data_IF_563472200278
#
_entry.id   IF_563472200278
#
_cell.length_a   1.000
_cell.length_b   1.000
_cell.length_c   1.000
_cell.angle_alpha   90.00
_cell.angle_beta   90.00
_cell.angle_gamma   90.00
#
_symmetry.space_group_name_H-M   'P 1'
#
loop_
_entity.id
_entity.type
_entity.pdbx_description
1 polymer ?
#
# COMPACT_ATOMS: atom_id res chain seq x y z
N UNK A 1 74.06 27.51 -27.76
CA UNK A 1 72.59 27.43 -28.12
C UNK A 1 72.13 26.01 -27.70
N UNK A 2 72.97 25.70 -26.45
CA UNK A 2 72.56 24.14 -25.82
C UNK A 2 71.25 24.81 -24.06
N UNK A 3 71.74 26.11 -23.83
CA UNK A 3 70.74 26.77 -22.50
C UNK A 3 69.29 26.94 -23.24
N UNK A 4 69.00 27.21 -24.61
CA UNK A 4 67.55 27.88 -24.61
C UNK A 4 66.48 25.92 -25.03
N UNK A 5 67.04 24.91 -24.91
CA UNK A 5 66.85 23.76 -25.05
C UNK A 5 66.61 22.61 -23.36
N UNK A 6 66.99 23.05 -22.63
CA UNK A 6 67.05 22.61 -21.46
C UNK A 6 65.50 22.89 -21.10
N UNK A 7 65.06 22.20 -20.72
CA UNK A 7 63.38 22.23 -20.06
C UNK A 7 64.00 22.73 -18.08
N UNK A 8 63.16 24.06 -18.78
CA UNK A 8 63.11 25.08 -17.02
C UNK A 8 62.50 23.97 -16.36
N UNK A 9 62.89 23.60 -15.26
CA UNK A 9 62.45 22.59 -14.04
C UNK A 9 61.87 23.86 -13.32
N UNK A 10 60.73 23.97 -13.46
CA UNK A 10 59.35 24.35 -12.92
C UNK A 10 59.03 23.84 -11.26
N UNK A 11 58.96 25.09 -10.11
CA UNK A 11 58.32 24.51 -9.45
C UNK A 11 57.17 23.71 -9.32
N UNK A 12 57.23 23.01 -8.43
CA UNK A 12 55.78 22.27 -8.22
C UNK A 12 54.61 23.53 -7.93
N UNK A 13 53.47 23.10 -9.09
CA UNK A 13 51.96 24.21 -9.13
C UNK A 13 51.89 23.89 -7.28
N UNK A 14 51.25 24.98 -6.93
CA UNK A 14 50.92 25.15 -5.53
C UNK A 14 49.20 23.98 -5.71
N UNK A 15 48.83 23.53 -5.02
CA UNK A 15 47.44 22.84 -4.45
C UNK A 15 46.31 23.56 -5.29
N UNK A 16 45.97 24.84 -4.78
CA UNK A 16 45.34 25.68 -4.92
C UNK A 16 44.90 26.33 -6.22
N UNK A 17 46.20 26.39 -6.98
CA UNK A 17 46.26 26.47 -8.65
C UNK A 17 45.62 24.79 -9.12
N UNK A 18 46.38 23.91 -8.48
CA UNK A 18 46.25 22.46 -9.73
C UNK A 18 44.86 22.70 -9.44
N UNK A 19 43.86 22.70 -8.45
CA UNK A 19 42.54 22.43 -8.18
C UNK A 19 42.01 23.60 -9.56
N UNK A 20 41.91 24.81 -9.70
CA UNK A 20 41.36 25.50 -11.07
C UNK A 20 42.19 25.12 -12.12
N UNK A 21 43.12 24.38 -11.99
CA UNK A 21 44.40 23.97 -13.17
C UNK A 21 43.17 22.67 -14.24
N UNK A 22 43.22 21.55 -13.17
CA UNK A 22 42.02 20.24 -13.16
C UNK A 22 41.18 20.99 -13.67
N UNK A 23 40.25 21.95 -13.84
CA UNK A 23 39.24 22.18 -13.99
C UNK A 23 38.99 22.56 -15.35
N UNK A 24 39.82 23.73 -16.09
CA UNK A 24 40.32 24.50 -16.82
C UNK A 24 41.05 23.84 -17.91
N UNK A 25 42.04 23.43 -18.04
CA UNK A 25 43.05 22.65 -18.69
C UNK A 25 43.41 21.01 -18.34
N UNK A 26 42.01 19.94 -18.55
CA UNK A 26 42.29 19.19 -18.26
C UNK A 26 43.27 17.99 -19.45
N UNK A 27 44.05 17.04 -18.71
CA UNK A 27 44.45 16.13 -19.72
C UNK A 27 43.59 15.52 -21.08
N UNK A 28 44.00 14.68 -22.18
CA UNK A 28 43.00 14.68 -23.50
C UNK A 28 42.06 13.37 -22.67
N UNK A 29 42.76 12.30 -21.97
CA UNK A 29 42.53 11.11 -21.24
C UNK A 29 41.39 11.03 -20.01
N UNK A 30 41.33 12.90 -19.17
CA UNK A 30 40.58 12.94 -17.70
C UNK A 30 39.45 13.54 -18.53
N UNK A 31 38.64 12.99 -17.46
CA UNK A 31 37.24 13.98 -17.24
C UNK A 31 37.47 15.08 -16.42
N UNK A 32 36.83 16.23 -16.98
CA UNK A 32 36.79 17.68 -16.50
C UNK A 32 35.99 17.26 -15.37
N UNK A 33 36.39 17.32 -14.15
CA UNK A 33 35.92 17.39 -12.71
C UNK A 33 35.73 18.89 -11.94
N UNK A 34 34.21 19.44 -11.78
CA UNK A 34 34.28 20.48 -11.24
C UNK A 34 34.84 21.26 -10.17
N UNK A 35 35.40 22.42 -10.03
CA UNK A 35 36.06 22.88 -9.25
C UNK A 35 35.49 22.45 -7.79
N UNK A 36 34.45 22.21 -7.41
CA UNK A 36 34.34 22.12 -5.84
C UNK A 36 34.12 20.85 -5.54
N UNK A 37 33.91 19.57 -6.73
CA UNK A 37 33.92 18.17 -6.40
C UNK A 37 35.68 17.47 -6.21
N UNK A 38 36.41 18.64 -6.59
CA UNK A 38 37.93 17.92 -6.72
C UNK A 38 38.36 17.32 -5.49
N UNK A 39 38.08 17.87 -4.14
CA UNK A 39 38.23 17.39 -2.84
C UNK A 39 36.56 16.85 -2.27
N UNK A 40 35.63 16.44 -2.82
CA UNK A 40 34.54 15.47 -2.56
C UNK A 40 34.94 14.35 -2.03
N UNK A 41 35.09 13.68 -1.18
CA UNK A 41 35.10 12.06 -0.81
C UNK A 41 33.75 11.53 -1.76
N UNK A 42 32.32 12.01 -1.79
CA UNK A 42 31.95 10.81 -2.25
C UNK A 42 31.80 10.86 -3.76
N UNK A 43 32.49 11.77 -4.64
CA UNK A 43 32.74 11.37 -5.94
C UNK A 43 33.56 9.63 -6.20
N UNK A 44 34.17 9.39 -5.43
CA UNK A 44 34.98 7.94 -5.38
C UNK A 44 33.82 6.90 -5.36
N UNK A 45 32.36 7.06 -4.41
CA UNK A 45 31.76 6.20 -4.24
C UNK A 45 30.87 6.41 -5.75
N UNK A 46 30.73 8.03 -6.04
CA UNK A 46 29.70 8.26 -7.22
C UNK A 46 30.32 7.44 -8.71
N UNK A 47 31.50 7.15 -8.85
CA UNK A 47 31.71 6.37 -9.74
C UNK A 47 31.99 5.36 -9.46
N UNK A 48 31.73 4.23 -8.54
CA UNK A 48 31.22 2.80 -8.67
C UNK A 48 29.80 2.88 -8.46
N UNK A 49 28.83 3.98 -8.19
CA UNK A 49 27.75 3.51 -7.98
C UNK A 49 26.95 3.43 -9.10
N UNK A 50 25.86 2.32 -9.53
CA UNK A 50 25.00 2.36 -10.69
C UNK A 50 24.10 3.01 -10.79
N UNK A 51 24.62 3.87 -11.81
CA UNK A 51 23.37 4.88 -11.98
C UNK A 51 21.84 4.25 -13.18
N UNK A 52 21.09 4.19 -12.48
CA UNK A 52 20.02 4.32 -13.33
C UNK A 52 18.46 3.99 -12.03
N UNK A 53 17.78 3.44 -13.08
CA UNK A 53 16.23 3.36 -12.25
C UNK A 53 16.37 1.95 -12.01
N UNK A 54 16.28 1.55 -10.64
CA UNK A 54 15.89 0.07 -10.04
C UNK A 54 14.55 0.11 -9.41
N UNK A 55 14.05 -0.64 -10.37
CA UNK A 55 12.03 -0.70 -10.05
C UNK A 55 12.33 -1.89 -8.86
N UNK A 56 12.18 -2.00 -7.54
CA UNK A 56 11.61 -2.57 -6.77
C UNK A 56 10.61 -3.73 -7.20
N UNK A 57 10.52 -4.75 -6.95
CA UNK A 57 9.80 -5.66 -7.03
C UNK A 57 8.63 -5.75 -6.33
N UNK A 58 7.54 -5.25 -6.17
CA UNK A 58 6.89 -4.61 -5.09
C UNK A 58 5.61 -6.01 -4.38
N UNK A 59 5.96 -7.07 -5.75
CA UNK A 59 4.63 -8.08 -5.27
C UNK A 59 5.11 -9.07 -6.19
N UNK A 60 5.24 -10.11 -5.43
CA UNK A 60 5.41 -11.71 -6.26
C UNK A 60 4.47 -12.70 -6.45
N UNK A 61 4.82 -13.07 -7.55
CA UNK A 61 3.42 -13.52 -8.36
C UNK A 61 2.75 -14.34 -7.78
N UNK A 62 3.65 -15.29 -6.65
CA UNK A 62 3.03 -15.83 -5.68
C UNK A 62 1.61 -15.25 -4.79
N UNK A 63 1.78 -14.25 -4.26
CA UNK A 63 1.00 -13.23 -3.45
C UNK A 63 -0.17 -13.12 -4.15
N UNK A 64 -0.41 -12.73 -5.49
CA UNK A 64 -1.31 -12.36 -6.47
C UNK A 64 -1.97 -13.69 -6.90
N UNK A 65 -1.48 -15.10 -6.78
CA UNK A 65 -2.01 -16.23 -7.28
C UNK A 65 -2.67 -16.69 -5.79
N UNK A 66 -2.14 -16.44 -5.41
CA UNK A 66 -2.72 -17.30 -3.53
C UNK A 66 -2.73 -16.01 -2.01
N UNK A 67 -3.45 -15.37 -2.29
CA UNK A 67 -3.22 -13.71 -1.23
C UNK A 67 -3.23 -14.34 0.31
N UNK A 68 -2.36 -14.10 0.65
CA UNK A 68 -2.06 -14.32 2.27
C UNK A 68 -3.26 -14.70 3.24
N UNK A 69 -3.59 -15.64 3.79
CA UNK A 69 -4.55 -15.66 4.90
C UNK A 69 -4.42 -14.35 5.85
N UNK A 70 -5.44 -13.70 5.99
CA UNK A 70 -5.57 -12.73 7.10
C UNK A 70 -5.33 -13.36 8.22
N UNK A 71 -4.83 -12.25 8.71
CA UNK A 71 -4.84 -12.13 10.59
C UNK A 71 -6.05 -12.21 11.00
N UNK A 72 -6.52 -12.47 11.93
CA UNK A 72 -7.29 -12.33 12.51
C UNK A 72 -8.32 -11.01 13.36
N UNK A 73 -7.53 -9.85 13.02
CA UNK A 73 -7.35 -8.55 13.24
C UNK A 73 -7.67 -7.94 11.54
N UNK A 74 -7.31 -8.42 10.76
CA UNK A 74 -7.67 -8.12 9.23
C UNK A 74 -8.80 -8.77 9.20
N UNK A 75 -9.33 -10.12 8.88
CA UNK A 75 -10.59 -10.40 9.09
C UNK A 75 -11.62 -9.50 9.65
N UNK A 76 -11.46 -9.28 10.60
CA UNK A 76 -12.50 -8.62 11.43
C UNK A 76 -12.33 -7.39 11.04
N UNK A 77 -11.43 -6.43 10.08
CA UNK A 77 -11.34 -4.70 9.71
C UNK A 77 -12.13 -5.48 8.41
N UNK A 78 -11.79 -5.99 7.79
CA UNK A 78 -12.50 -6.57 6.73
C UNK A 78 -13.85 -7.14 6.56
N UNK A 79 -14.24 -7.75 7.66
CA UNK A 79 -15.66 -7.21 7.73
C UNK A 79 -16.49 -6.62 8.15
N UNK A 80 -15.80 -5.12 8.58
CA UNK A 80 -16.60 -3.75 9.09
C UNK A 80 -16.74 -3.33 7.72
N UNK A 81 -15.46 -3.39 6.71
CA UNK A 81 -15.67 -2.82 5.50
C UNK A 81 -16.73 -3.58 4.75
N UNK A 82 -17.06 -3.93 4.54
CA UNK A 82 -17.64 -5.49 3.21
C UNK A 82 -19.52 -5.00 4.46
N UNK A 83 -19.34 -4.39 5.52
CA UNK A 83 -20.90 -4.47 6.26
C UNK A 83 -21.77 -3.40 5.16
N UNK A 84 -20.89 -2.48 4.49
CA UNK A 84 -21.34 -1.61 4.01
C UNK A 84 -22.37 -1.86 2.90
N UNK A 85 -22.04 -3.29 2.23
CA UNK A 85 -22.56 -3.95 1.01
C UNK A 85 -24.17 -4.57 1.78
N UNK A 86 -25.22 -4.51 0.25
CA UNK A 86 -26.39 -5.22 0.93
C UNK A 86 -25.98 -6.55 0.76
N UNK A 87 -25.33 -7.17 0.13
CA UNK A 87 -24.66 -7.93 -0.04
C UNK A 87 -24.76 -9.28 1.20
N UNK A 88 -23.92 -8.50 1.74
CA UNK A 88 -23.46 -8.79 3.06
C UNK A 88 -24.58 -9.23 4.33
N UNK A 89 -25.53 -8.40 4.56
CA UNK A 89 -26.61 -8.00 4.82
C UNK A 89 -27.61 -8.94 4.47
N UNK A 90 -28.15 -9.46 3.23
CA UNK A 90 -29.27 -10.06 2.93
C UNK A 90 -28.63 -11.78 2.84
N UNK A 91 -27.51 -11.99 2.58
CA UNK A 91 -27.02 -13.66 2.35
C UNK A 91 -25.92 -13.77 3.53
N UNK A 92 -26.20 -13.72 4.88
CA UNK A 92 -25.01 -13.59 5.53
C UNK A 92 -24.83 -15.61 5.54
N UNK A 93 -23.61 -15.78 5.40
CA UNK A 93 -23.00 -17.41 5.38
C UNK A 93 -23.63 -17.93 6.24
N UNK A 94 -24.02 -19.54 6.07
CA UNK A 94 -25.07 -20.01 7.37
C UNK A 94 -25.83 -19.12 8.71
N UNK A 95 -26.55 -18.23 8.40
CA UNK A 95 -27.12 -17.52 9.00
C UNK A 95 -27.92 -16.99 8.24
N UNK A 96 -29.29 -17.07 9.12
CA UNK A 96 -30.68 -16.45 8.62
C UNK A 96 -30.74 -14.57 8.60
N UNK A 97 -31.58 -14.20 8.25
CA UNK A 97 -31.74 -12.39 8.26
C UNK A 97 -31.99 -12.24 9.47
N UNK A 98 -31.80 -11.48 10.21
CA UNK A 98 -32.40 -11.00 11.55
C UNK A 98 -33.40 -10.53 11.66
N UNK A 99 -34.96 -11.41 11.83
CA UNK A 99 -36.34 -10.86 11.68
C UNK A 99 -36.73 -9.33 12.68
N UNK A 100 -37.09 -8.59 12.12
CA UNK A 100 -37.70 -7.36 12.57
C UNK A 100 -38.92 -8.06 13.88
N UNK A 101 -38.57 -8.46 14.79
CA UNK A 101 -39.61 -8.94 15.82
C UNK A 101 -39.80 -7.67 16.56
N UNK A 102 -41.24 -8.11 17.35
CA UNK A 102 -41.91 -6.70 18.21
C UNK A 102 -40.67 -7.07 19.84
N UNK A 103 -40.94 -5.53 20.15
CA UNK A 103 -40.03 -5.70 21.39
C UNK A 103 -40.32 -6.77 22.67
N UNK A 104 -42.14 -7.36 22.38
CA UNK A 104 -41.96 -8.02 23.62
C UNK A 104 -42.52 -9.92 22.45
N UNK A 105 -41.99 -10.13 21.60
CA UNK A 105 -42.04 -11.21 21.35
C UNK A 105 -40.37 -11.68 21.71
N UNK A 106 -40.35 -12.82 22.17
CA UNK A 106 -38.82 -13.55 22.76
C UNK A 106 -38.89 -14.73 20.99
N UNK A 107 -38.02 -14.94 20.75
CA UNK A 107 -37.84 -15.65 19.26
C UNK A 107 -37.90 -17.17 20.38
N UNK A 108 -36.76 -17.58 21.26
CA UNK A 108 -36.64 -18.47 21.78
C UNK A 108 -38.20 -19.00 22.30
N UNK A 109 -38.68 -18.51 23.59
CA UNK A 109 -40.00 -18.79 24.16
C UNK A 109 -41.35 -18.22 23.61
N UNK A 110 -41.62 -17.45 21.96
CA UNK A 110 -42.63 -17.11 22.08
C UNK A 110 -42.73 -17.95 20.78
N UNK A 111 -43.91 -18.96 20.88
CA UNK A 111 -44.70 -20.27 20.21
C UNK A 111 -45.56 -18.98 18.57
N UNK A 112 -45.03 -19.25 17.52
CA UNK A 112 -45.65 -18.48 16.48
C UNK A 112 -47.09 -19.32 16.25
N UNK A 113 -48.17 -18.66 15.53
CA UNK A 113 -49.21 -19.63 15.56
C UNK A 113 -50.41 -19.41 16.02
N UNK A 114 -51.63 -19.57 15.99
CA UNK A 114 -53.30 -19.28 16.72
C UNK A 114 -53.15 -21.20 17.67
N UNK A 115 -53.53 -20.52 18.95
CA UNK A 115 -52.97 -21.85 19.89
C UNK A 115 -54.34 -21.79 19.71
N UNK A 116 -54.91 -23.65 19.84
CA UNK A 116 -55.89 -24.13 19.72
C UNK A 116 -56.52 -24.27 20.73
N UNK A 117 -57.26 -23.42 21.26
CA UNK A 117 -57.59 -23.56 22.36
C UNK A 117 -59.36 -24.40 22.48
N UNK A 118 -59.21 -25.99 23.28
CA UNK A 118 -60.32 -26.36 22.97
C UNK A 118 -61.86 -26.43 23.79
N UNK A 119 -62.20 -25.60 23.07
CA UNK A 119 -63.83 -25.08 23.64
C UNK A 119 -64.12 -23.72 22.90
N UNK A 120 -63.46 -22.95 22.39
CA UNK A 120 -63.62 -21.87 21.56
C UNK A 120 -64.47 -22.24 19.86
N UNK A 121 -65.83 -22.84 20.28
CA UNK A 121 -66.50 -22.42 18.62
C UNK A 121 -66.36 -21.63 18.83
N UNK A 122 -65.76 -20.90 17.29
CA UNK A 122 -66.23 -19.41 17.02
C UNK A 122 -67.48 -19.99 15.96
N UNK A 123 -68.17 -19.57 16.68
CA UNK A 123 -69.78 -19.71 15.76
C UNK A 123 -69.38 -18.06 15.07
N UNK A 124 -69.33 -18.17 13.52
CA UNK A 124 -69.39 -17.10 12.73
C UNK A 124 -70.26 -16.89 12.79
N UNK A 125 -70.84 -15.07 13.98
CA UNK A 125 -71.86 -14.46 13.69
C UNK A 125 -71.61 -14.01 12.14
N UNK A 126 -72.74 -14.30 11.28
CA UNK A 126 -73.06 -13.40 10.46
C UNK A 126 -73.69 -11.90 10.46
N UNK A 127 -72.97 -11.44 10.01
CA UNK A 127 -73.18 -9.46 9.91
C UNK A 127 -72.47 -9.02 8.80
N UNK A 128 -72.65 -9.18 7.53
CA UNK A 128 -72.52 -7.84 6.41
C UNK A 128 -72.08 -6.62 6.79
N UNK A 129 -71.28 -6.26 5.28
CA UNK A 129 -71.31 -5.26 5.09
C UNK A 129 -69.93 -5.26 3.62
N UNK A 130 -70.65 -5.40 2.23
CA UNK A 130 -70.21 -5.10 0.77
C UNK A 130 -70.40 -3.55 1.18
N UNK A 131 -70.10 -2.52 1.12
CA UNK A 131 -69.76 -1.39 0.16
C UNK A 131 -68.52 -0.88 0.11
#
# INVERSE_FOLDING_TARGET
>A
MKHCLEHLISPPTPDVVRRWNTWNNTNLEEKRIFHALVNDKQLKDARSMYHGIQCKDRTQIRELIRPKEPSTLEALSQAVKEEIYDSSKKKPLGMCPKPNLPKHIDQRETVFGRPNIPGRRVVRDILIQFI
#
